data_IF_013719932160
#
_entry.id   IF_013719932160
#
_cell.length_a   1.000
_cell.length_b   1.000
_cell.length_c   1.000
_cell.angle_alpha   90.00
_cell.angle_beta   90.00
_cell.angle_gamma   90.00
#
_symmetry.space_group_name_H-M   'P 1'
#
loop_
_entity.id
_entity.type
_entity.pdbx_description
1 polymer ?
#
# COMPACT_ATOMS: atom_id res chain seq x y z
N UNK A 1 -2.46 3.16 -3.35
CA UNK A 1 -3.22 4.25 -2.59
C UNK A 1 -3.59 5.37 -3.29
N UNK A 2 -4.88 5.27 -3.67
CA UNK A 2 -5.74 6.07 -4.44
C UNK A 2 -4.79 6.47 -5.53
N UNK A 3 -4.75 5.26 -6.37
CA UNK A 3 -3.65 4.93 -8.00
C UNK A 3 -1.99 5.30 -7.82
N UNK A 4 -1.91 5.96 -6.71
CA UNK A 4 -0.25 6.02 -6.10
C UNK A 4 0.28 4.68 -6.36
N UNK A 5 1.79 4.26 -6.49
CA UNK A 5 2.13 3.41 -6.77
C UNK A 5 3.01 3.94 -5.27
N UNK A 6 3.37 2.89 -3.87
CA UNK A 6 4.22 3.48 -3.44
C UNK A 6 4.88 2.25 -2.46
N UNK A 7 5.59 2.54 -2.23
CA UNK A 7 6.48 0.97 -1.65
C UNK A 7 6.57 0.86 0.15
N UNK A 8 5.68 -0.10 0.55
CA UNK A 8 5.72 -0.59 2.10
C UNK A 8 7.10 0.00 2.62
N UNK A 9 6.74 0.24 3.83
CA UNK A 9 8.82 0.72 4.61
C UNK A 9 8.53 -0.24 5.82
N UNK A 10 7.42 -0.33 6.50
CA UNK A 10 7.00 -1.13 7.49
C UNK A 10 5.70 -1.99 7.55
N UNK A 11 5.88 -2.84 8.43
CA UNK A 11 4.57 -3.60 8.41
C UNK A 11 4.16 -4.04 9.52
N UNK A 12 2.76 -3.72 10.13
CA UNK A 12 2.77 -4.71 11.83
C UNK A 12 0.72 -4.91 11.58
N UNK A 13 0.49 -5.15 13.19
CA UNK A 13 -0.79 -6.13 12.89
C UNK A 13 -1.81 -5.04 12.84
N UNK A 14 -2.29 -4.95 11.62
CA UNK A 14 -3.35 -4.40 11.27
C UNK A 14 -2.98 -2.88 10.48
N UNK A 15 -2.08 -2.79 10.31
CA UNK A 15 -1.37 -1.05 9.84
C UNK A 15 -0.23 -1.61 8.95
N UNK A 16 0.19 -0.47 7.89
CA UNK A 16 1.23 -0.90 7.14
C UNK A 16 1.83 0.65 6.97
N UNK A 17 3.28 0.93 6.80
CA UNK A 17 3.71 2.31 6.38
C UNK A 17 4.26 2.76 5.04
N UNK A 18 4.16 3.68 4.42
CA UNK A 18 4.56 4.07 3.39
C UNK A 18 5.50 5.32 3.40
N UNK A 19 6.55 5.04 2.14
CA UNK A 19 7.70 6.32 3.01
C UNK A 19 7.45 7.65 1.12
N UNK A 20 7.11 8.43 1.84
CA UNK A 20 6.50 9.60 0.46
C UNK A 20 7.87 10.55 0.53
N UNK A 21 8.63 10.46 -0.92
CA UNK A 21 9.63 11.26 -1.45
C UNK A 21 9.19 12.61 -1.43
N UNK A 22 10.03 13.87 -1.86
CA UNK A 22 9.00 14.79 -2.11
C UNK A 22 8.54 15.25 -2.96
N UNK A 23 8.55 14.90 -4.39
CA UNK A 23 7.94 14.93 -5.10
C UNK A 23 6.78 14.18 -5.19
N UNK A 24 6.11 13.09 -4.49
CA UNK A 24 4.89 12.85 -4.45
C UNK A 24 4.22 13.46 -3.06
N UNK A 25 5.10 13.68 -2.29
CA UNK A 25 4.77 14.83 -1.16
C UNK A 25 4.15 16.16 -1.74
N UNK A 26 4.34 16.43 -2.71
CA UNK A 26 4.36 18.30 -3.53
C UNK A 26 3.27 17.78 -4.43
N UNK A 27 3.10 16.42 -5.39
CA UNK A 27 2.48 16.16 -6.88
C UNK A 27 0.87 15.60 -6.18
N UNK A 28 0.93 15.17 -4.84
CA UNK A 28 -0.54 14.18 -4.17
C UNK A 28 -0.98 14.69 -3.27
N UNK A 29 -2.26 14.24 -3.54
CA UNK A 29 -3.10 14.58 -1.97
C UNK A 29 -2.86 14.01 -0.35
N UNK A 30 -1.75 12.92 -1.20
CA UNK A 30 -1.29 12.33 0.38
C UNK A 30 -0.65 12.92 1.15
N UNK A 31 0.57 13.81 0.64
CA UNK A 31 1.13 14.83 1.39
C UNK A 31 0.47 15.84 2.08
N UNK A 32 -0.87 16.25 2.34
CA UNK A 32 -1.47 17.00 2.90
C UNK A 32 -2.70 16.43 3.87
N UNK A 33 -3.49 15.10 3.31
CA UNK A 33 -4.23 14.37 3.67
C UNK A 33 -3.81 14.19 5.54
N UNK A 34 -5.07 14.63 6.00
CA UNK A 34 -5.14 14.64 7.17
C UNK A 34 -5.33 12.97 7.97
N UNK A 35 -4.95 13.04 9.52
CA UNK A 35 -5.15 11.88 10.06
C UNK A 35 -6.60 11.62 10.02
N UNK A 36 -6.63 10.41 9.81
CA UNK A 36 -8.53 9.61 9.43
C UNK A 36 -8.54 9.95 8.32
N UNK A 37 -8.03 10.33 7.33
CA UNK A 37 -8.26 10.63 5.62
C UNK A 37 -8.57 8.76 5.42
N UNK A 38 -9.98 9.01 4.87
CA UNK A 38 -10.43 7.63 4.05
C UNK A 38 -9.58 7.63 2.60
N UNK A 39 -8.82 6.64 2.26
CA UNK A 39 -8.18 6.71 0.96
C UNK A 39 -8.73 5.04 0.21
N UNK A 40 -8.73 4.87 -1.16
CA UNK A 40 -8.59 3.79 -1.79
C UNK A 40 -7.15 3.14 -2.29
N UNK A 41 -7.46 1.80 -1.47
CA UNK A 41 -6.17 1.00 -1.51
C UNK A 41 -6.70 -0.13 -2.31
N UNK A 42 -5.87 -0.23 -3.44
CA UNK A 42 -5.53 -0.71 -3.98
C UNK A 42 -3.55 -2.04 -3.98
N UNK A 43 -4.04 -3.81 -3.90
CA UNK A 43 -3.11 -4.21 -3.72
C UNK A 43 -2.32 -4.85 -4.76
N UNK A 44 -1.06 -5.30 -4.99
CA UNK A 44 -0.17 -5.61 -6.33
C UNK A 44 -1.02 -6.89 -6.55
N UNK A 45 -1.29 -6.75 -7.88
CA UNK A 45 -1.93 -8.33 -8.43
C UNK A 45 -1.26 -9.57 -8.33
N UNK A 46 0.51 -9.07 -8.48
CA UNK A 46 1.48 -10.38 -7.95
C UNK A 46 1.18 -10.50 -6.24
N UNK A 47 0.54 -9.89 -5.29
CA UNK A 47 0.30 -10.38 -4.17
C UNK A 47 -0.95 -11.50 -3.99
N UNK A 48 -1.65 -11.41 -4.67
CA UNK A 48 -3.02 -12.06 -4.86
C UNK A 48 -2.39 -13.74 -5.56
N UNK A 49 -1.75 -13.18 -6.55
CA UNK A 49 -0.98 -14.24 -7.10
C UNK A 49 0.09 -15.02 -6.20
N UNK A 50 0.90 -14.61 -5.51
CA UNK A 50 1.73 -15.22 -4.40
C UNK A 50 0.95 -15.92 -3.69
N UNK A 51 -0.59 -15.55 -2.59
CA UNK A 51 -1.26 -15.92 -1.96
C UNK A 51 -1.79 -17.33 -2.64
N UNK A 52 -2.46 -17.58 -3.86
CA UNK A 52 -2.68 -18.81 -4.27
C UNK A 52 -1.86 -19.72 -4.69
N UNK A 53 -0.37 -19.26 -4.68
CA UNK A 53 1.00 -20.32 -5.18
C UNK A 53 1.06 -21.01 -3.27
N UNK A 54 0.57 -20.07 -2.70
CA UNK A 54 0.99 -20.91 -1.24
C UNK A 54 -0.15 -21.32 -0.88
N UNK A 55 -1.31 -21.09 -1.14
CA UNK A 55 -2.75 -22.02 -0.90
C UNK A 55 -2.51 -23.33 -1.99
N UNK A 56 -2.10 -23.18 -2.60
CA UNK A 56 -1.89 -24.74 -4.11
C UNK A 56 -0.50 -25.38 -3.16
N UNK A 57 0.70 -25.33 -2.37
CA UNK A 57 1.18 -25.88 -1.99
C UNK A 57 0.66 -26.15 -0.23
N UNK A 58 0.01 -25.79 0.41
CA UNK A 58 -0.68 -26.21 1.70
C UNK A 58 -1.37 -27.37 1.66
N UNK A 59 -2.21 -27.82 0.52
CA UNK A 59 -2.77 -28.91 0.12
C UNK A 59 -2.01 -29.88 -0.40
#
# INVERSE_FOLDING_TARGET
MDGISLTVSALGDGWFEVSLIPTTRELTTLGRAPVGTVVNLEVDVIAKYVERLIQRRAQ
#
